data_IF_493338813970
#
_entry.id   IF_493338813970
#
_cell.length_a   1.000
_cell.length_b   1.000
_cell.length_c   1.000
_cell.angle_alpha   90.00
_cell.angle_beta   90.00
_cell.angle_gamma   90.00
#
_symmetry.space_group_name_H-M   'P 1'
#
loop_
_entity.id
_entity.type
_entity.pdbx_description
1 polymer ?
#
# COMPACT_ATOMS: atom_id res chain seq x y z
N UNK A 1 6.12 22.46 0.33
CA UNK A 1 5.46 21.82 -0.46
C UNK A 1 5.20 20.42 0.73
N UNK A 2 4.02 19.63 0.41
CA UNK A 2 3.88 18.94 0.96
C UNK A 2 4.84 17.52 0.59
N UNK A 3 5.60 16.46 0.65
CA UNK A 3 5.96 15.49 -0.13
C UNK A 3 5.13 14.40 -1.02
N UNK A 4 3.35 14.45 -0.20
CA UNK A 4 2.25 13.81 -0.80
C UNK A 4 2.10 15.06 -2.34
N UNK A 5 2.39 15.94 -2.37
CA UNK A 5 1.99 16.46 -3.55
C UNK A 5 2.95 16.41 -4.64
N UNK A 6 4.03 15.74 -4.37
CA UNK A 6 4.94 15.38 -6.00
C UNK A 6 4.04 14.56 -6.49
N UNK A 7 4.37 14.67 -7.54
CA UNK A 7 4.45 13.65 -8.75
C UNK A 7 5.29 12.40 -8.38
N UNK A 8 4.60 11.04 -8.67
CA UNK A 8 4.97 9.67 -8.65
C UNK A 8 6.58 9.54 -9.30
N UNK A 9 6.91 9.96 -10.46
CA UNK A 9 8.41 10.45 -10.52
C UNK A 9 9.37 11.03 -10.01
N UNK A 10 9.12 12.32 -9.40
CA UNK A 10 9.67 12.64 -8.63
C UNK A 10 9.67 12.75 -7.11
N UNK A 11 8.89 11.70 -6.94
CA UNK A 11 9.11 11.29 -5.56
C UNK A 11 10.13 9.66 -5.50
N UNK A 12 10.06 8.96 -6.36
CA UNK A 12 10.34 7.91 -6.38
C UNK A 12 12.17 8.24 -6.67
N UNK A 13 12.52 9.46 -7.72
CA UNK A 13 14.06 10.10 -7.87
C UNK A 13 14.27 10.34 -6.91
N UNK A 14 13.69 11.19 -6.13
CA UNK A 14 14.32 11.96 -4.61
C UNK A 14 14.30 10.70 -3.25
N UNK A 15 13.89 9.73 -3.27
CA UNK A 15 13.66 8.45 -2.09
C UNK A 15 15.31 7.82 -2.78
N UNK A 16 15.15 7.42 -4.56
CA UNK A 16 16.42 6.58 -4.50
C UNK A 16 17.40 7.75 -4.46
N UNK A 17 17.78 8.78 -4.61
CA UNK A 17 19.02 9.84 -4.93
C UNK A 17 19.01 10.51 -3.19
N UNK A 18 18.26 10.14 -1.95
CA UNK A 18 18.34 10.63 -0.74
C UNK A 18 17.88 11.69 -0.70
N UNK A 19 17.81 12.64 -1.62
CA UNK A 19 16.89 13.90 -1.52
C UNK A 19 15.18 14.07 -0.78
N UNK A 20 14.91 12.88 -0.79
CA UNK A 20 13.51 12.86 0.38
C UNK A 20 14.10 11.54 1.13
N UNK A 21 14.00 12.12 2.59
CA UNK A 21 13.93 11.38 3.69
C UNK A 21 12.70 10.56 3.70
N UNK A 22 13.49 9.01 3.88
CA UNK A 22 12.17 7.83 3.90
C UNK A 22 11.48 7.80 4.30
N UNK A 23 12.11 8.04 6.18
CA UNK A 23 10.93 7.80 7.56
C UNK A 23 10.39 9.02 7.24
N UNK A 24 10.58 10.31 7.48
CA UNK A 24 10.01 11.79 7.55
C UNK A 24 9.18 11.68 6.23
N UNK A 25 9.62 10.70 4.96
CA UNK A 25 8.08 10.55 4.05
C UNK A 25 6.84 9.85 4.79
N UNK A 26 7.04 8.67 4.93
CA UNK A 26 6.58 7.69 5.70
C UNK A 26 5.77 8.30 6.92
N UNK A 27 6.08 9.46 7.89
CA UNK A 27 5.29 9.53 8.73
C UNK A 27 4.35 10.90 8.39
N UNK A 28 4.85 11.55 7.51
CA UNK A 28 3.66 12.41 6.46
C UNK A 28 2.70 11.67 6.00
N UNK A 29 3.47 10.62 5.12
CA UNK A 29 2.00 9.61 4.90
C UNK A 29 1.50 8.88 5.70
N UNK A 30 1.98 8.45 7.01
CA UNK A 30 1.10 8.17 8.04
C UNK A 30 0.38 8.79 8.47
N UNK A 31 -0.01 10.09 9.05
CA UNK A 31 -0.41 10.99 9.27
C UNK A 31 -1.33 11.71 8.36
N UNK A 32 -1.42 11.75 6.85
CA UNK A 32 -2.35 11.96 6.17
C UNK A 32 -3.36 10.70 6.11
N UNK A 33 -2.95 9.37 6.46
CA UNK A 33 -3.62 8.26 6.40
C UNK A 33 -4.34 7.86 7.66
N UNK A 34 -4.03 8.20 8.34
CA UNK A 34 -4.59 8.29 9.97
C UNK A 34 -6.43 9.49 10.02
N UNK A 35 -5.79 10.73 9.12
CA UNK A 35 -6.81 11.95 8.87
C UNK A 35 -7.71 11.34 8.00
N UNK A 36 -7.59 10.55 6.86
CA UNK A 36 -8.38 10.08 5.73
C UNK A 36 -9.19 9.01 6.08
N UNK A 37 -8.24 7.44 6.16
CA UNK A 37 -8.59 6.68 6.12
C UNK A 37 -9.69 6.28 6.71
N UNK A 38 -10.31 6.76 8.07
CA UNK A 38 -11.79 6.34 8.79
C UNK A 38 -12.58 6.96 7.88
N UNK A 39 -12.90 7.70 7.21
CA UNK A 39 -13.52 8.20 6.26
C UNK A 39 -13.80 7.70 4.79
N UNK A 40 -12.69 7.06 4.01
CA UNK A 40 -12.43 6.38 3.28
C UNK A 40 -12.88 5.03 2.84
N UNK A 41 -12.21 4.61 3.81
CA UNK A 41 -12.47 2.88 3.95
C UNK A 41 -11.24 1.99 2.80
N UNK A 42 -10.65 2.79 2.42
CA UNK A 42 -9.93 2.18 1.13
C UNK A 42 -8.92 0.78 1.49
N UNK A 43 -8.30 0.19 2.66
CA UNK A 43 -7.35 -0.42 3.44
C UNK A 43 -8.27 -1.81 3.90
N UNK A 44 -8.13 -2.63 4.03
CA UNK A 44 -8.28 -3.80 4.76
C UNK A 44 -7.68 -3.54 5.96
N UNK A 45 -8.41 -3.31 7.51
CA UNK A 45 -8.11 -3.11 8.89
C UNK A 45 -6.87 -4.02 9.20
N UNK A 46 -5.58 -3.77 9.50
CA UNK A 46 -4.80 -4.01 9.91
C UNK A 46 -3.75 -3.79 11.17
N UNK A 47 -3.71 -4.15 12.57
CA UNK A 47 -2.83 -4.14 13.34
C UNK A 47 -1.38 -3.97 12.88
N UNK A 48 -1.12 -2.93 13.69
CA UNK A 48 0.61 -2.42 13.52
C UNK A 48 0.94 -2.45 12.09
N UNK A 49 0.29 -2.15 10.92
CA UNK A 49 0.51 -1.32 9.58
C UNK A 49 1.92 -0.34 9.96
N UNK A 50 1.89 0.54 10.89
CA UNK A 50 2.68 1.24 10.77
C UNK A 50 4.36 0.98 11.31
N UNK A 51 3.80 0.07 12.38
CA UNK A 51 5.12 -0.06 12.72
C UNK A 51 5.75 -1.53 11.95
N UNK A 52 4.94 -1.94 11.19
CA UNK A 52 5.70 -3.19 9.93
C UNK A 52 6.28 -2.30 8.92
N UNK A 53 5.54 -1.35 8.58
CA UNK A 53 6.23 -0.13 7.40
C UNK A 53 7.60 0.73 7.65
N UNK A 54 7.46 1.27 8.87
CA UNK A 54 8.66 1.42 9.55
C UNK A 54 9.51 0.71 9.58
N UNK A 55 9.67 -0.56 9.96
CA UNK A 55 10.83 -1.98 10.19
C UNK A 55 11.08 -2.14 9.29
N UNK A 56 10.03 -2.07 7.89
CA UNK A 56 10.74 -2.34 6.60
C UNK A 56 11.22 -1.28 6.19
N UNK A 57 11.26 -0.40 6.13
CA UNK A 57 11.88 0.86 5.69
C UNK A 57 13.16 0.92 6.51
N UNK A 58 13.06 0.67 7.80
CA UNK A 58 14.71 0.78 8.62
C UNK A 58 15.63 -0.25 7.60
N UNK A 59 14.67 -1.43 7.42
CA UNK A 59 15.36 -2.72 7.24
C UNK A 59 16.12 -2.52 5.15
N UNK A 60 15.50 -1.83 4.58
CA UNK A 60 15.66 -1.32 3.24
C UNK A 60 17.04 -0.61 3.18
N UNK A 61 16.56 0.66 4.30
CA UNK A 61 17.74 1.36 4.27
C UNK A 61 19.51 1.21 4.86
N UNK A 62 18.97 -0.12 6.02
CA UNK A 62 20.07 -1.25 6.11
C UNK A 62 20.54 -1.74 5.04
N UNK A 63 20.05 -2.29 3.82
CA UNK A 63 20.21 -3.07 3.14
C UNK A 63 20.81 -2.03 1.77
N UNK A 64 20.33 -1.25 1.89
CA UNK A 64 20.94 -0.03 0.82
C UNK A 64 21.08 1.41 1.11
N UNK A 65 22.21 1.43 1.88
CA UNK A 65 22.97 2.62 2.98
C UNK A 65 23.21 3.57 1.44
N UNK A 66 24.07 3.76 0.62
CA UNK A 66 24.68 4.34 -0.63
C UNK A 66 23.22 4.45 -1.38
N UNK A 67 22.98 5.57 -1.64
CA UNK A 67 21.89 5.83 -2.90
C UNK A 67 21.75 5.42 -4.06
N UNK A 68 23.23 5.18 -4.59
CA UNK A 68 23.51 5.13 -5.99
C UNK A 68 23.46 3.39 -6.15
N UNK A 69 23.19 2.61 -5.17
CA UNK A 69 22.52 1.31 -5.37
C UNK A 69 21.59 0.65 -4.86
N UNK A 70 20.94 2.40 -4.44
CA UNK A 70 19.30 1.88 -4.26
C UNK A 70 18.26 1.31 -5.29
N UNK A 71 17.32 0.47 -5.75
CA UNK A 71 16.74 -0.31 -6.40
C UNK A 71 15.62 1.13 -7.30
N UNK A 72 14.92 0.83 -7.97
CA UNK A 72 14.41 1.75 -9.04
C UNK A 72 12.79 2.48 -7.92
N UNK A 73 12.63 1.76 -7.22
CA UNK A 73 11.39 2.11 -6.51
C UNK A 73 11.21 2.27 -5.28
N UNK A 74 13.09 2.11 -4.68
CA UNK A 74 13.35 2.10 -3.21
C UNK A 74 12.34 3.24 -2.34
N UNK A 75 11.80 2.06 -1.08
CA UNK A 75 10.99 2.89 -0.48
C UNK A 75 9.63 3.42 -0.31
N UNK A 76 9.03 3.27 -1.80
CA UNK A 76 8.01 3.73 -2.19
C UNK A 76 6.44 2.89 -1.64
N UNK A 77 6.02 3.45 -0.65
CA UNK A 77 4.82 2.63 -0.78
C UNK A 77 3.71 2.24 -1.45
N UNK A 78 3.74 1.13 -1.59
CA UNK A 78 2.11 0.69 -2.54
C UNK A 78 0.86 -0.23 -1.66
N UNK A 79 -0.71 0.13 -2.22
CA UNK A 79 -1.62 -0.69 -1.77
C UNK A 79 -1.22 -1.44 -2.78
N UNK A 80 -1.87 -2.84 -2.37
CA UNK A 80 -2.17 -4.11 -2.62
C UNK A 80 -3.52 -4.92 -2.62
N UNK A 81 -4.48 -4.85 -4.23
CA UNK A 81 -5.44 -5.11 -3.94
C UNK A 81 -5.63 -6.36 -3.63
N UNK A 82 -6.69 -7.06 -2.63
CA UNK A 82 -6.95 -8.03 -1.76
C UNK A 82 -7.10 -9.35 -2.53
N UNK A 83 -7.19 -8.45 -3.88
CA UNK A 83 -6.94 -10.58 -4.69
C UNK A 83 -5.60 -11.20 -4.51
N UNK A 84 -4.89 -10.15 -4.88
CA UNK A 84 -3.04 -10.70 -5.00
C UNK A 84 -2.62 -11.31 -3.31
N UNK A 85 -1.88 -12.41 -3.55
CA UNK A 85 -1.06 -13.24 -2.22
C UNK A 85 0.09 -12.08 -2.11
N UNK A 86 0.34 -11.64 -0.60
CA UNK A 86 1.35 -10.77 -0.37
C UNK A 86 2.03 -12.27 0.82
N UNK A 87 3.26 -12.31 0.23
CA UNK A 87 3.88 -13.07 1.53
C UNK A 87 3.84 -12.21 3.14
N UNK A 88 3.08 -13.03 4.26
CA UNK A 88 3.27 -12.32 5.68
C UNK A 88 2.27 -11.43 5.84
N UNK A 89 0.97 -11.90 4.75
CA UNK A 89 -0.67 -10.70 4.95
C UNK A 89 -1.46 -11.86 4.75
N UNK A 90 -3.00 -11.91 5.22
CA UNK A 90 -3.98 -12.66 4.80
C UNK A 90 -4.28 -11.89 3.61
N UNK A 91 -4.91 -12.63 3.18
CA UNK A 91 -5.95 -12.67 1.60
C UNK A 91 -7.19 -13.16 1.90
N UNK A 92 -8.43 -11.92 1.76
CA UNK A 92 -9.68 -12.45 1.78
C UNK A 92 -10.84 -12.40 0.85
N UNK A 93 -10.30 -12.23 -0.44
CA UNK A 93 -10.77 -11.16 -0.99
C UNK A 93 -12.02 -10.64 -1.43
N UNK A 94 -12.19 -9.89 -0.49
CA UNK A 94 -13.34 -9.46 0.28
C UNK A 94 -14.40 -10.18 0.42
N UNK A 95 -14.12 -11.53 0.64
CA UNK A 95 -15.07 -12.62 1.02
C UNK A 95 -15.48 -12.52 2.81
N UNK A 96 -15.87 -13.14 3.24
CA UNK A 96 -16.34 -13.96 4.68
C UNK A 96 -15.79 -14.92 4.74
N UNK A 97 -15.02 -15.97 3.68
CA UNK A 97 -14.52 -17.66 3.99
C UNK A 97 -13.23 -17.15 4.70
N UNK A 98 -13.44 -18.76 5.15
CA UNK A 98 -11.77 -18.68 6.27
C UNK A 98 -10.92 -18.50 5.27
N UNK A 99 -9.84 -17.75 5.36
CA UNK A 99 -8.55 -16.95 4.88
C UNK A 99 -7.99 -18.30 4.42
N UNK A 100 -7.82 -19.18 5.53
CA UNK A 100 -7.01 -20.41 5.05
C UNK A 100 -7.73 -21.38 3.49
N UNK A 101 -8.86 -21.38 3.22
CA UNK A 101 -8.95 -21.83 1.81
C UNK A 101 -8.41 -20.53 0.71
N UNK A 102 -8.43 -19.40 1.05
CA UNK A 102 -7.76 -18.72 0.09
C UNK A 102 -6.11 -18.01 0.23
N UNK A 103 -5.58 -19.51 1.01
CA UNK A 103 -3.90 -19.22 0.74
C UNK A 103 -3.54 -19.81 -0.66
N UNK A 104 -2.31 -18.87 -1.09
CA UNK A 104 -1.38 -19.01 -2.00
C UNK A 104 -0.15 -18.45 -1.94
N UNK A 105 0.59 -19.04 -2.97
CA UNK A 105 2.28 -18.23 -3.39
C UNK A 105 1.88 -16.72 -3.36
N UNK A 106 2.89 -16.29 -2.94
CA UNK A 106 2.99 -14.46 -3.36
C UNK A 106 2.91 -14.20 -5.03
N UNK A 107 2.16 -13.29 -5.41
CA UNK A 107 1.94 -12.63 -6.66
C UNK A 107 3.04 -12.44 -7.22
N UNK A 108 3.71 -13.20 -8.72
CA UNK A 108 4.80 -12.55 -9.14
C UNK A 108 4.81 -10.95 -8.95
N UNK A 109 3.65 -10.33 -9.68
CA UNK A 109 4.01 -8.57 -9.43
C UNK A 109 4.15 -7.88 -8.23
N UNK A 110 3.69 -8.73 -7.63
CA UNK A 110 4.20 -8.44 -5.86
C UNK A 110 5.55 -8.69 -5.48
N UNK A 111 6.12 -9.86 -6.01
CA UNK A 111 7.54 -10.21 -5.97
C UNK A 111 8.29 -9.30 -6.71
N UNK A 112 8.10 -9.16 -7.93
CA UNK A 112 8.85 -7.79 -8.63
C UNK A 112 8.56 -6.35 -8.53
N UNK A 113 8.43 -5.96 -7.53
CA UNK A 113 7.65 -4.66 -6.82
C UNK A 113 8.43 -4.57 -5.94
N UNK A 114 8.49 -5.51 -4.84
CA UNK A 114 9.46 -5.84 -3.57
C UNK A 114 10.56 -5.71 -3.72
N UNK A 115 10.90 -6.45 -5.04
CA UNK A 115 12.29 -6.71 -5.50
C UNK A 115 12.83 -5.53 -5.99
N UNK A 116 11.80 -4.65 -6.23
CA UNK A 116 12.51 -3.28 -7.14
C UNK A 116 12.61 -1.87 -5.86
N UNK A 117 12.54 -2.53 -4.68
CA UNK A 117 12.43 -1.89 -3.48
C UNK A 117 11.15 -1.31 -3.32
N UNK A 118 10.17 -1.44 -3.72
CA UNK A 118 8.86 -1.00 -2.93
C UNK A 118 8.39 -1.30 -1.60
N UNK A 119 7.45 -0.60 -0.65
CA UNK A 119 7.12 -1.58 0.57
C UNK A 119 5.67 -1.56 0.23
N UNK A 120 5.19 -2.38 1.23
CA UNK A 120 3.71 -2.99 0.88
C UNK A 120 3.27 -2.26 2.20
N UNK A 121 2.22 -0.90 1.80
CA UNK A 121 1.15 -0.08 2.63
C UNK A 121 0.79 -1.40 3.62
N UNK A 122 -0.06 -1.82 2.74
CA UNK A 122 -1.37 -2.45 3.30
C UNK A 122 -2.14 -3.01 2.00
N UNK A 123 -3.38 -3.87 2.39
CA UNK A 123 -4.20 -4.80 1.47
C UNK A 123 -4.94 -3.54 0.85
N UNK A 124 -5.78 -3.50 -0.20
CA UNK A 124 -6.85 -2.75 -0.40
C UNK A 124 -8.60 -3.30 -0.42
N UNK A 125 -9.09 -2.84 -0.14
CA UNK A 125 -10.49 -3.27 -0.67
C UNK A 125 -10.50 -3.83 -1.67
N UNK A 126 -11.80 -5.01 -1.93
CA UNK A 126 -12.20 -5.24 -3.00
C UNK A 126 -13.63 -5.61 -3.03
N UNK A 127 -14.45 -5.46 -4.02
CA UNK A 127 -15.64 -6.66 -4.32
C UNK A 127 -15.56 -8.05 -3.93
N UNK A 128 -16.53 -8.64 -3.34
CA UNK A 128 -16.00 -10.08 -2.94
C UNK A 128 -15.58 -10.83 -4.32
N UNK A 129 -14.34 -11.93 -4.61
CA UNK A 129 -13.83 -12.35 -5.61
C UNK A 129 -13.81 -11.49 -6.57
N UNK A 130 -13.69 -9.81 -6.55
CA UNK A 130 -13.25 -9.05 -7.52
C UNK A 130 -14.85 -8.87 -8.50
N UNK A 131 -16.42 -9.62 -8.21
CA UNK A 131 -17.08 -9.31 -8.58
C UNK A 131 -18.09 -7.89 -8.83
N UNK A 132 -19.12 -8.09 -7.93
CA UNK A 132 -20.34 -6.83 -8.19
C UNK A 132 -20.17 -6.10 -7.10
N UNK A 133 -20.47 -6.69 -6.05
CA UNK A 133 -21.36 -6.35 -4.56
C UNK A 133 -20.22 -5.04 -4.04
N UNK A 134 -20.42 -3.75 -3.82
CA UNK A 134 -19.61 -2.86 -3.45
C UNK A 134 -19.22 -3.13 -2.04
N UNK A 135 -17.93 -3.25 -1.49
CA UNK A 135 -17.05 -2.91 -0.56
C UNK A 135 -17.67 -1.63 0.16
N UNK A 136 -16.89 -1.63 1.62
CA UNK A 136 -17.70 -0.47 2.37
C UNK A 136 -16.80 0.83 2.36
N UNK A 137 -16.03 0.87 1.19
CA UNK A 137 -14.79 1.77 0.17
C UNK A 137 -15.97 3.22 0.28
N UNK A 138 -15.66 4.47 0.28
CA UNK A 138 -16.42 5.25 -0.10
C UNK A 138 -15.61 6.09 -0.83
N UNK A 139 -16.36 7.25 -2.32
CA UNK A 139 -15.71 7.78 -2.76
C UNK A 139 -15.18 9.27 -2.54
N UNK A 140 -13.45 9.13 -2.91
CA UNK A 140 -12.90 10.39 -1.54
C UNK A 140 -13.92 12.04 -2.28
N UNK A 141 -14.50 11.90 -3.61
CA UNK A 141 -14.68 13.45 -3.93
C UNK A 141 -15.91 13.54 -3.87
N UNK A 142 -16.58 12.23 -2.87
CA UNK A 142 -18.15 12.73 -2.41
C UNK A 142 -18.29 11.26 -2.24
N UNK A 143 -18.66 11.14 -0.25
CA UNK A 143 -18.74 10.31 0.25
C UNK A 143 -20.34 9.61 0.56
N UNK A 144 -20.74 10.01 -0.04
CA UNK A 144 -22.66 9.55 -0.17
C UNK A 144 -22.21 9.00 -1.79
N UNK A 145 -20.92 8.69 -2.65
CA UNK A 145 -21.35 7.81 -3.64
C UNK A 145 -20.15 6.12 -3.34
N UNK A 146 -20.46 5.61 -3.91
CA UNK A 146 -19.52 4.74 -4.50
C UNK A 146 -18.32 4.94 -5.16
N UNK A 147 -17.00 4.36 -4.81
CA UNK A 147 -15.85 4.28 -5.95
C UNK A 147 -15.96 3.82 -6.71
N UNK A 148 -16.53 2.78 -7.07
CA UNK A 148 -16.77 1.67 -8.28
C UNK A 148 -16.27 0.57 -7.34
N UNK A 149 -16.31 -0.24 -8.73
CA UNK A 149 -15.56 -1.91 -8.28
C UNK A 149 -14.69 -2.25 -9.63
N UNK A 150 -14.33 -3.56 -9.53
CA UNK A 150 -14.39 -4.27 -8.17
C UNK A 150 -12.67 -3.78 -7.46
N UNK A 151 -12.34 -2.85 -7.70
CA UNK A 151 -10.75 -2.28 -7.33
C UNK A 151 -11.37 -1.04 -6.29
N UNK A 152 -12.08 -1.25 -5.75
CA UNK A 152 -12.61 0.17 -4.80
C UNK A 152 -11.24 0.91 -4.31
N UNK A 153 -10.93 0.46 -3.44
CA UNK A 153 -10.26 0.17 -1.51
C UNK A 153 -8.20 1.32 -3.33
N UNK A 154 -8.53 0.68 -4.21
CA UNK A 154 -7.19 1.09 -5.04
C UNK A 154 -7.34 2.65 -5.62
N UNK A 155 -8.69 2.21 -5.77
CA UNK A 155 -9.12 3.62 -6.29
C UNK A 155 -9.43 5.23 -5.52
N UNK A 156 -10.38 4.97 -4.60
CA UNK A 156 -10.15 5.77 -3.65
C UNK A 156 -8.91 6.09 -2.76
#
# INVERSE_FOLDING_TARGET
>A
MSLLERSLPELVKGLCNGSVDLLGYLAELEAHFVAREPAVLAFVPEPGRWERVRAEAAALLAEYPEPEMRPVLFGLPIGVKDIFHVAGMTTRAGSQLPAADLQGTEASSVTRLKAAGAIVLGKTVTTEFAYFAPGPTRNPHNPAHTPGGSSSGSAA
#
